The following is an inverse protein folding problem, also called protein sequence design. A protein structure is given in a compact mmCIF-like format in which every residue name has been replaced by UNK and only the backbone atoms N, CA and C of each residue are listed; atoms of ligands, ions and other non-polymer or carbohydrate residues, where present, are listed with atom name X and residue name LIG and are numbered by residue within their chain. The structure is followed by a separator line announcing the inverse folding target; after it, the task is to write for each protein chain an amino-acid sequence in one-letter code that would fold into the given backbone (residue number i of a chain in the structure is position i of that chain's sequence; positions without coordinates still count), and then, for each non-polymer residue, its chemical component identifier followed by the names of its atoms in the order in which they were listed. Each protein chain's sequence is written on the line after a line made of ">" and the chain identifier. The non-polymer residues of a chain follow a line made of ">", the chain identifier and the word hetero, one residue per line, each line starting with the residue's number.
data_IF_691889650978
#
_entry.id   IF_691889650978
#
_cell.length_a   1.000
_cell.length_b   1.000
_cell.length_c   1.000
_cell.angle_alpha   90.00
_cell.angle_beta   90.00
_cell.angle_gamma   90.00
#
_symmetry.space_group_name_H-M   'P 1'
#
loop_
_entity.id
_entity.type
_entity.pdbx_description
1 polymer ?
#
# COMPACT_ATOMS: atom_id res chain seq x y z
N UNK A 1 25.58 -3.29 -25.24
CA UNK A 1 26.60 -2.24 -24.95
C UNK A 1 25.94 -0.44 -24.82
N UNK A 2 25.83 0.40 -23.76
CA UNK A 2 25.17 1.09 -23.63
C UNK A 2 25.78 2.68 -24.23
N UNK A 3 25.39 3.18 -25.12
CA UNK A 3 25.33 4.48 -25.59
C UNK A 3 25.84 4.82 -24.29
N UNK A 4 26.66 6.31 -24.66
CA UNK A 4 26.86 7.92 -23.69
C UNK A 4 25.79 8.32 -23.18
N UNK A 5 24.87 8.36 -24.13
CA UNK A 5 23.55 9.31 -23.66
C UNK A 5 22.73 8.25 -23.17
N UNK A 6 23.11 7.47 -22.74
CA UNK A 6 21.94 5.88 -22.34
C UNK A 6 22.42 6.02 -20.88
N UNK A 7 24.24 6.14 -20.57
CA UNK A 7 24.78 6.19 -19.53
C UNK A 7 24.56 7.45 -19.01
N UNK A 8 24.25 8.73 -19.30
CA UNK A 8 23.80 10.01 -18.71
C UNK A 8 22.17 9.71 -18.06
N UNK A 9 21.40 8.86 -18.88
CA UNK A 9 20.16 8.96 -18.76
C UNK A 9 19.49 7.86 -17.53
N UNK A 10 20.46 6.77 -17.31
CA UNK A 10 20.50 5.84 -16.38
C UNK A 10 21.52 6.52 -15.20
N UNK A 11 22.35 7.50 -15.03
CA UNK A 11 22.81 8.35 -13.95
C UNK A 11 22.00 9.40 -13.62
N UNK A 12 20.92 10.14 -14.18
CA UNK A 12 20.28 11.13 -14.26
C UNK A 12 19.21 10.22 -13.33
N UNK A 13 18.63 9.06 -13.48
CA UNK A 13 17.67 8.26 -12.51
C UNK A 13 18.18 7.26 -11.15
N UNK A 14 19.38 7.84 -10.85
CA UNK A 14 20.12 7.44 -9.45
C UNK A 14 20.47 6.11 -9.74
N UNK A 15 20.58 5.44 -11.21
CA UNK A 15 21.37 4.01 -11.05
C UNK A 15 22.45 3.95 -11.74
N UNK A 16 23.42 2.86 -11.07
CA UNK A 16 24.88 2.67 -11.83
C UNK A 16 24.50 1.63 -13.19
N UNK A 17 25.44 1.68 -14.37
CA UNK A 17 25.42 0.36 -15.70
C UNK A 17 24.94 -1.01 -15.01
N UNK A 18 26.00 -1.12 -14.32
CA UNK A 18 26.08 -2.70 -12.85
C UNK A 18 24.22 -2.82 -12.63
N UNK A 19 23.76 -1.80 -12.12
CA UNK A 19 22.33 -2.45 -11.72
C UNK A 19 21.70 -2.51 -12.91
N UNK A 20 21.70 -1.93 -13.90
CA UNK A 20 20.87 -1.87 -15.48
C UNK A 20 21.11 -3.35 -16.21
N UNK A 21 22.86 -3.27 -16.35
CA UNK A 21 22.89 -4.68 -16.73
C UNK A 21 22.68 -6.47 -16.12
N UNK A 22 22.66 -5.61 -14.32
CA UNK A 22 22.00 -6.63 -13.59
C UNK A 22 20.36 -7.65 -13.81
N UNK A 23 19.48 -6.18 -14.07
CA UNK A 23 18.56 -6.39 -14.39
C UNK A 23 17.88 -6.65 -15.68
N UNK A 24 19.18 -6.53 -17.23
CA UNK A 24 18.38 -7.28 -17.84
C UNK A 24 19.21 -8.78 -18.13
N UNK A 25 20.17 -8.91 -17.36
CA UNK A 25 20.41 -10.49 -17.08
C UNK A 25 19.29 -11.68 -16.61
N UNK A 26 18.85 -10.71 -15.68
CA UNK A 26 17.78 -11.74 -15.01
C UNK A 26 16.94 -11.71 -16.16
N UNK A 27 16.74 -11.15 -17.09
CA UNK A 27 15.67 -11.41 -18.10
C UNK A 27 15.66 -12.46 -19.25
N UNK A 28 17.91 -12.28 -19.42
CA UNK A 28 18.13 -13.75 -20.00
C UNK A 28 17.94 -14.73 -19.36
N UNK A 29 18.49 -15.03 -18.05
CA UNK A 29 18.71 -16.18 -17.49
C UNK A 29 17.18 -16.87 -16.57
N UNK A 30 16.02 -16.07 -16.42
CA UNK A 30 14.95 -15.68 -15.78
C UNK A 30 15.03 -16.04 -14.56
N UNK A 31 13.90 -16.02 -13.81
CA UNK A 31 14.24 -15.81 -12.04
C UNK A 31 14.03 -17.03 -11.73
N UNK A 32 14.85 -17.60 -10.90
CA UNK A 32 14.76 -18.98 -10.00
C UNK A 32 13.13 -18.85 -9.02
N UNK A 33 12.77 -20.25 -9.76
CA UNK A 33 11.64 -20.29 -9.18
C UNK A 33 11.48 -20.18 -7.73
N UNK A 34 10.49 -20.07 -7.13
CA UNK A 34 10.41 -19.56 -5.34
C UNK A 34 10.18 -20.90 -4.90
N UNK A 35 10.52 -21.92 -4.74
CA UNK A 35 10.43 -22.73 -3.61
C UNK A 35 9.10 -23.10 -2.51
N UNK A 36 8.22 -23.70 -2.68
CA UNK A 36 6.73 -23.02 -1.27
C UNK A 36 7.50 -24.33 -0.51
N UNK A 37 7.45 -23.87 0.52
CA UNK A 37 7.37 -24.73 1.52
C UNK A 37 6.48 -25.64 2.75
N UNK A 38 4.92 -25.10 2.31
CA UNK A 38 3.89 -25.62 2.44
C UNK A 38 2.54 -24.95 2.41
N UNK A 39 1.52 -24.87 2.38
CA UNK A 39 0.29 -23.85 2.01
C UNK A 39 0.27 -23.74 3.62
N UNK A 40 -0.43 -22.57 3.56
CA UNK A 40 -0.78 -21.68 4.73
C UNK A 40 -2.18 -22.76 5.46
N UNK A 41 -2.08 -22.71 6.74
CA UNK A 41 -2.90 -23.63 7.21
C UNK A 41 -3.37 -23.37 9.19
N UNK A 42 -4.18 -23.73 9.47
CA UNK A 42 -4.53 -23.43 11.08
C UNK A 42 -3.82 -24.28 11.52
N UNK A 43 -2.83 -25.26 11.41
CA UNK A 43 -1.83 -26.53 11.66
C UNK A 43 -1.33 -25.99 12.57
N UNK A 44 -0.70 -26.42 13.67
CA UNK A 44 0.49 -25.84 14.48
C UNK A 44 1.88 -25.88 13.20
N UNK A 45 2.31 -24.80 12.55
CA UNK A 45 3.31 -24.09 12.25
C UNK A 45 2.71 -24.05 10.67
N UNK A 46 1.42 -23.80 10.35
CA UNK A 46 1.00 -23.77 9.26
C UNK A 46 0.92 -22.49 8.59
N UNK A 47 1.05 -20.89 9.69
CA UNK A 47 1.68 -19.77 9.14
C UNK A 47 0.58 -18.62 9.25
N UNK A 48 -1.17 -19.41 9.62
CA UNK A 48 -1.97 -18.53 9.81
C UNK A 48 -2.30 -18.63 11.64
N UNK A 49 -2.17 -17.39 12.33
CA UNK A 49 -2.55 -17.29 13.59
C UNK A 49 -3.93 -17.31 13.90
N UNK A 50 -4.86 -17.97 14.99
CA UNK A 50 -5.98 -17.66 15.67
C UNK A 50 -6.25 -16.85 16.64
N UNK A 51 -6.87 -16.33 17.40
CA UNK A 51 -6.83 -15.85 18.82
C UNK A 51 -8.05 -16.51 19.41
N UNK A 52 -8.21 -16.58 20.42
CA UNK A 52 -9.63 -16.52 20.94
C UNK A 52 -9.78 -15.00 21.72
N UNK A 53 -11.22 -14.36 22.17
CA UNK A 53 -11.31 -13.48 22.47
C UNK A 53 -10.12 -13.22 23.68
N UNK A 54 -10.04 -13.82 24.76
CA UNK A 54 -9.29 -13.46 26.02
C UNK A 54 -7.79 -13.31 24.96
N UNK A 55 -6.99 -13.99 24.18
CA UNK A 55 -5.98 -13.91 23.75
C UNK A 55 -5.56 -12.09 23.09
N UNK A 56 -6.87 -11.94 22.07
CA UNK A 56 -7.59 -10.98 21.29
C UNK A 56 -7.23 -9.57 22.43
N UNK A 57 -7.74 -9.81 23.32
CA UNK A 57 -8.34 -8.59 24.42
C UNK A 57 -6.59 -8.58 25.01
N UNK A 58 -5.76 -9.30 25.41
CA UNK A 58 -4.44 -9.27 25.78
C UNK A 58 -3.60 -8.21 24.33
N UNK A 59 -3.65 -8.64 23.45
CA UNK A 59 -2.80 -8.12 22.42
C UNK A 59 -3.64 -6.47 22.02
N UNK A 60 -4.46 -6.45 22.70
CA UNK A 60 -5.17 -4.84 22.50
C UNK A 60 -4.69 -4.28 23.28
N UNK A 61 -4.84 -4.57 24.83
CA UNK A 61 -4.26 -4.22 25.90
C UNK A 61 -2.67 -4.03 25.60
N UNK A 62 -1.45 -5.03 25.29
CA UNK A 62 -0.61 -4.55 24.67
C UNK A 62 -0.55 -3.64 23.82
N UNK A 63 -1.08 -3.50 23.15
CA UNK A 63 -1.07 -1.94 21.71
C UNK A 63 -1.24 -1.15 22.49
N UNK A 64 -2.62 -0.91 23.09
CA UNK A 64 -3.05 0.44 23.98
C UNK A 64 -2.21 0.53 24.96
N UNK A 65 -0.91 -0.05 25.72
CA UNK A 65 0.09 0.04 26.94
C UNK A 65 1.22 0.54 26.01
N UNK A 66 1.60 -0.15 24.70
CA UNK A 66 2.85 0.40 23.69
C UNK A 66 2.46 1.73 23.90
N UNK A 67 1.25 2.21 23.09
CA UNK A 67 0.72 3.52 22.66
C UNK A 67 0.75 4.40 23.69
N UNK A 68 1.30 4.35 25.17
CA UNK A 68 1.35 5.32 26.29
C UNK A 68 3.27 5.35 26.71
N UNK A 69 3.90 4.65 26.00
CA UNK A 69 4.98 4.76 25.58
C UNK A 69 5.56 6.21 24.78
N UNK A 70 6.87 6.32 24.90
CA UNK A 70 7.49 7.44 24.13
C UNK A 70 7.54 6.79 22.82
N UNK A 71 6.81 6.37 21.87
CA UNK A 71 7.46 5.43 20.23
C UNK A 71 6.62 6.21 19.04
N UNK A 72 7.04 5.98 18.38
CA UNK A 72 6.78 7.32 17.11
C UNK A 72 6.25 6.25 16.14
N UNK A 73 4.86 5.95 16.06
CA UNK A 73 3.97 5.15 15.16
C UNK A 73 3.02 6.19 13.86
N UNK A 74 3.91 5.21 12.80
CA UNK A 74 3.57 5.87 11.54
C UNK A 74 2.46 4.94 10.03
N UNK A 75 1.66 5.63 9.71
CA UNK A 75 1.07 4.83 8.53
C UNK A 75 1.56 5.23 7.65
N UNK A 76 1.66 4.03 7.00
CA UNK A 76 2.49 4.19 5.89
C UNK A 76 1.56 3.81 4.51
N UNK A 77 1.38 5.07 3.55
CA UNK A 77 0.51 4.58 2.53
C UNK A 77 0.88 4.87 0.94
N UNK A 78 1.33 3.54 0.57
CA UNK A 78 2.14 3.88 -1.00
C UNK A 78 1.01 4.50 -1.91
N UNK A 79 1.15 5.21 -2.33
CA UNK A 79 -0.27 6.45 -3.61
C UNK A 79 0.56 6.67 -4.49
N UNK A 80 1.56 6.43 -5.10
CA UNK A 80 2.42 6.28 -6.10
C UNK A 80 1.34 5.94 -7.48
N UNK A 81 0.55 5.23 -7.37
CA UNK A 81 0.32 4.20 -8.47
C UNK A 81 -1.39 5.05 -9.18
N UNK A 82 -1.28 5.65 -10.55
CA UNK A 82 -2.19 5.43 -11.50
C UNK A 82 -3.03 4.49 -11.64
N UNK A 83 -4.81 5.28 -11.58
CA UNK A 83 -5.68 4.67 -11.40
C UNK A 83 -6.18 3.70 -12.98
N UNK A 84 -5.27 4.99 -13.99
CA UNK A 84 -5.41 4.24 -15.28
C UNK A 84 -5.97 2.27 -15.79
N UNK A 85 -5.24 1.69 -14.45
CA UNK A 85 -5.26 0.11 -15.09
C UNK A 85 -7.11 -0.13 -14.95
N UNK A 86 -7.25 0.63 -13.84
CA UNK A 86 -8.99 0.71 -13.45
C UNK A 86 -10.44 0.65 -13.87
N UNK A 87 -10.07 1.81 -15.31
CA UNK A 87 -10.84 2.44 -16.14
C UNK A 87 -9.80 1.58 -17.51
N UNK A 88 -9.23 0.49 -17.46
CA UNK A 88 -8.80 0.06 -19.08
C UNK A 88 -10.44 -0.30 -19.66
N UNK A 89 -11.07 -0.80 -19.51
CA UNK A 89 -12.55 -1.28 -20.18
C UNK A 89 -13.26 -0.15 -20.73
N UNK A 90 -13.37 0.38 -19.94
CA UNK A 90 -14.06 1.75 -19.82
C UNK A 90 -13.00 3.05 -21.09
N UNK A 91 -11.79 3.21 -21.23
CA UNK A 91 -11.15 3.32 -22.56
C UNK A 91 -11.54 2.77 -22.95
N UNK A 92 -11.18 1.33 -23.75
CA UNK A 92 -11.40 0.60 -24.49
C UNK A 92 -12.78 0.96 -25.35
N UNK A 93 -14.11 0.86 -24.31
CA UNK A 93 -15.34 1.70 -24.84
C UNK A 93 -15.22 3.00 -25.67
N UNK A 94 -14.43 3.88 -24.95
CA UNK A 94 -14.50 4.93 -25.52
C UNK A 94 -14.27 4.96 -27.19
N UNK A 95 -13.07 4.30 -27.35
CA UNK A 95 -12.29 4.32 -28.70
C UNK A 95 -13.05 3.40 -29.41
N UNK A 96 -14.10 2.75 -29.48
CA UNK A 96 -14.78 1.75 -29.87
C UNK A 96 -15.71 2.19 -31.07
N UNK A 97 -16.17 1.46 -31.71
CA UNK A 97 -16.83 1.98 -32.88
C UNK A 97 -18.33 2.10 -32.81
N UNK A 98 -18.61 1.62 -31.57
CA UNK A 98 -20.30 1.42 -31.05
C UNK A 98 -20.62 2.90 -29.71
N UNK A 99 -21.67 3.01 -30.13
CA UNK A 99 -22.32 4.29 -28.86
C UNK A 99 -22.59 3.55 -27.45
N UNK A 100 -23.53 2.32 -27.37
CA UNK A 100 -24.24 2.00 -26.39
C UNK A 100 -23.17 0.84 -25.70
N UNK A 101 -23.13 0.36 -24.39
CA UNK A 101 -22.31 -1.03 -23.96
C UNK A 101 -22.84 -1.95 -24.57
N UNK A 102 -21.74 -2.97 -24.77
CA UNK A 102 -21.42 -3.94 -25.70
C UNK A 102 -21.40 -5.11 -24.35
N UNK A 103 -20.33 -4.92 -23.76
CA UNK A 103 -19.45 -5.62 -23.29
C UNK A 103 -19.77 -5.61 -21.79
N UNK A 104 -20.16 -6.95 -21.01
CA UNK A 104 -20.76 -7.21 -19.79
C UNK A 104 -20.40 -5.99 -19.15
N UNK A 105 -18.89 -5.91 -18.82
CA UNK A 105 -18.39 -4.95 -17.85
C UNK A 105 -19.02 -3.37 -18.32
N UNK A 106 -19.12 -2.97 -19.50
CA UNK A 106 -19.86 -1.65 -19.79
C UNK A 106 -21.13 -1.57 -19.76
N UNK A 107 -21.64 -2.90 -19.88
CA UNK A 107 -23.30 -2.57 -19.26
C UNK A 107 -23.56 -2.64 -17.70
N UNK A 108 -22.93 -3.28 -16.81
CA UNK A 108 -22.96 -3.35 -15.64
C UNK A 108 -22.36 -1.96 -15.29
N UNK A 109 -21.22 -1.20 -15.81
CA UNK A 109 -21.04 0.18 -15.17
C UNK A 109 -22.39 1.37 -15.54
N UNK A 110 -22.61 0.99 -16.65
CA UNK A 110 -23.57 2.01 -17.13
C UNK A 110 -24.85 1.66 -16.42
N UNK A 111 -25.44 0.75 -15.89
CA UNK A 111 -26.91 0.47 -15.19
C UNK A 111 -26.65 0.67 -14.03
N UNK A 112 -25.41 0.99 -13.34
CA UNK A 112 -25.25 1.19 -11.68
C UNK A 112 -24.24 2.66 -11.96
N UNK A 113 -24.53 3.63 -12.69
CA UNK A 113 -23.47 4.34 -12.65
C UNK A 113 -24.06 5.80 -11.39
N UNK A 114 -25.70 5.91 -11.02
CA UNK A 114 -25.61 6.48 -10.16
C UNK A 114 -25.44 5.79 -8.47
N UNK A 115 -24.76 4.58 -9.21
CA UNK A 115 -24.18 3.70 -7.67
C UNK A 115 -23.07 4.23 -6.79
N UNK A 116 -22.41 4.83 -7.92
CA UNK A 116 -20.72 5.09 -7.26
C UNK A 116 -20.53 6.39 -7.44
N UNK A 117 -19.40 6.33 -5.76
CA UNK A 117 -19.21 7.39 -4.55
C UNK A 117 -19.18 8.86 -5.73
N UNK A 118 -18.81 8.55 -6.77
CA UNK A 118 -18.41 9.96 -7.90
C UNK A 118 -19.38 10.69 -8.61
N UNK A 119 -21.07 9.56 -8.59
CA UNK A 119 -21.49 10.08 -9.30
C UNK A 119 -22.51 11.34 -9.05
N UNK A 120 -22.01 12.37 -7.74
CA UNK A 120 -22.46 13.57 -8.05
C UNK A 120 -21.81 14.26 -8.35
N UNK A 121 -20.27 14.22 -8.12
CA UNK A 121 -19.47 14.94 -8.89
C UNK A 121 -19.65 15.11 -10.33
N UNK A 122 -19.61 13.94 -10.54
CA UNK A 122 -20.53 13.22 -12.24
C UNK A 122 -21.33 14.01 -12.82
N UNK A 123 -21.99 14.49 -12.25
CA UNK A 123 -23.60 14.71 -12.28
C UNK A 123 -23.68 16.02 -12.42
N UNK A 124 -22.56 16.85 -11.58
CA UNK A 124 -22.65 18.61 -11.77
C UNK A 124 -22.08 18.63 -12.66
N UNK A 125 -20.93 17.76 -13.38
CA UNK A 125 -19.87 18.12 -14.74
C UNK A 125 -20.78 17.92 -16.05
N UNK A 126 -21.43 16.84 -15.72
CA UNK A 126 -22.84 16.30 -16.84
C UNK A 126 -23.39 17.82 -17.13
N UNK A 127 -24.15 18.64 -16.06
CA UNK A 127 -24.94 19.44 -15.83
C UNK A 127 -24.42 20.99 -16.19
N UNK A 128 -23.09 21.51 -16.11
CA UNK A 128 -22.65 22.26 -16.18
C UNK A 128 -22.44 22.22 -17.85
N UNK A 129 -21.09 21.27 -18.69
CA UNK A 129 -21.05 21.12 -19.66
C UNK A 129 -22.21 20.77 -20.88
N UNK A 130 -23.11 20.00 -20.63
CA UNK A 130 -24.52 19.67 -21.56
C UNK A 130 -25.76 20.00 -21.16
N UNK A 131 -26.10 20.28 -19.97
CA UNK A 131 -27.26 21.41 -19.05
C UNK A 131 -28.32 19.68 -18.99
N UNK A 132 -27.79 18.68 -18.99
CA UNK A 132 -28.24 17.53 -18.54
C UNK A 132 -27.81 16.84 -17.45
N UNK A 133 -28.88 16.10 -16.57
CA UNK A 133 -28.38 15.26 -15.13
C UNK A 133 -27.78 13.98 -16.20
N UNK A 134 -26.88 13.68 -15.11
CA UNK A 134 -25.88 12.50 -15.61
C UNK A 134 -27.15 11.19 -15.88
N UNK A 135 -28.51 10.99 -15.06
CA UNK A 135 -29.51 10.28 -15.46
C UNK A 135 -29.96 10.74 -16.92
N UNK A 136 -30.11 11.96 -17.24
CA UNK A 136 -30.89 12.25 -18.26
C UNK A 136 -29.89 11.93 -20.09
N UNK A 137 -28.36 11.88 -19.38
CA UNK A 137 -27.56 11.51 -20.55
C UNK A 137 -27.83 9.77 -20.71
N UNK A 138 -27.64 9.55 -19.75
CA UNK A 138 -27.51 7.83 -19.81
C UNK A 138 -29.21 7.20 -19.99
N UNK A 139 -30.69 8.02 -20.03
CA UNK A 139 -31.65 7.70 -20.63
C UNK A 139 -31.25 8.04 -22.30
N UNK A 140 -31.03 8.86 -22.44
CA UNK A 140 -30.64 9.49 -23.99
C UNK A 140 -29.33 8.57 -24.44
N UNK A 141 -28.94 7.47 -23.51
CA UNK A 141 -28.10 6.37 -24.22
C UNK A 141 -26.90 7.42 -24.62
N UNK A 142 -26.80 8.29 -23.86
CA UNK A 142 -25.32 9.39 -24.31
C UNK A 142 -23.73 8.88 -23.30
N UNK A 143 -23.84 7.39 -23.18
CA UNK A 143 -22.94 6.73 -22.45
C UNK A 143 -21.10 6.87 -22.55
N UNK A 144 -20.67 7.66 -23.75
CA UNK A 144 -19.95 7.80 -24.16
C UNK A 144 -19.27 9.41 -23.73
N UNK A 145 -20.22 10.08 -23.91
CA UNK A 145 -20.34 11.10 -22.58
C UNK A 145 -20.04 11.37 -21.38
N UNK A 146 -20.75 10.13 -20.76
CA UNK A 146 -20.58 10.35 -19.24
C UNK A 146 -19.03 9.33 -19.37
N UNK A 147 -18.86 8.62 -19.95
CA UNK A 147 -17.35 7.99 -19.79
C UNK A 147 -16.19 9.25 -19.74
N UNK A 148 -16.32 10.10 -21.23
CA UNK A 148 -15.48 11.16 -21.21
C UNK A 148 -14.98 11.62 -20.05
N UNK A 149 -16.65 12.52 -20.02
CA UNK A 149 -16.48 13.21 -18.46
C UNK A 149 -16.08 12.77 -17.29
N UNK A 150 -16.06 11.54 -17.00
CA UNK A 150 -15.43 10.40 -15.63
C UNK A 150 -13.19 10.53 -16.38
N UNK A 151 -13.49 9.81 -17.55
CA UNK A 151 -11.97 9.73 -17.51
C UNK A 151 -11.03 11.04 -18.00
N UNK A 152 -11.78 12.21 -18.69
CA UNK A 152 -10.81 13.00 -19.38
C UNK A 152 -10.42 14.06 -18.82
N UNK A 153 -9.82 14.90 -18.73
CA UNK A 153 -9.50 16.50 -18.30
C UNK A 153 -10.59 17.80 -18.73
N UNK A 154 -11.64 17.25 -19.48
CA UNK A 154 -12.82 18.05 -19.38
C UNK A 154 -13.50 17.31 -18.36
N UNK A 155 -13.69 16.66 -17.55
CA UNK A 155 -14.41 16.70 -16.56
C UNK A 155 -13.86 15.84 -15.19
N UNK A 156 -13.89 15.10 -14.73
CA UNK A 156 -13.28 14.49 -13.31
C UNK A 156 -12.31 14.13 -13.62
N UNK A 157 -11.81 13.79 -14.64
CA UNK A 157 -10.13 13.23 -15.26
C UNK A 157 -9.85 12.33 -14.41
N UNK A 158 -10.52 11.14 -14.01
CA UNK A 158 -10.09 9.86 -13.38
C UNK A 158 -9.21 9.27 -14.03
N UNK A 159 -9.06 9.11 -15.03
CA UNK A 159 -8.11 8.32 -16.07
C UNK A 159 -6.29 9.14 -16.04
N UNK A 160 -6.24 9.96 -15.45
CA UNK A 160 -5.13 10.29 -15.37
C UNK A 160 -4.77 10.93 -13.78
N UNK A 161 -5.55 10.55 -12.79
CA UNK A 161 -5.70 10.64 -11.28
C UNK A 161 -5.06 9.47 -10.53
N UNK A 162 -3.77 9.62 -9.26
CA UNK A 162 -4.14 8.19 -8.60
C UNK A 162 -5.42 8.13 -8.09
N UNK A 163 -5.02 6.86 -7.46
CA UNK A 163 -6.57 5.73 -7.13
C UNK A 163 -6.82 6.90 -5.93
N UNK A 164 -5.70 7.16 -5.16
CA UNK A 164 -5.61 7.88 -3.56
C UNK A 164 -6.55 9.69 -3.85
N UNK A 165 -6.85 10.03 -4.83
CA UNK A 165 -7.72 11.46 -5.27
C UNK A 165 -8.88 10.94 -5.87
N UNK A 166 -9.35 9.14 -5.77
CA UNK A 166 -10.83 9.12 -6.54
C UNK A 166 -11.44 8.60 -5.15
N UNK A 167 -12.90 9.06 -5.57
CA UNK A 167 -14.21 9.18 -4.58
C UNK A 167 -14.04 7.60 -4.31
N UNK A 168 -14.09 7.15 -3.27
CA UNK A 168 -14.63 5.40 -3.31
C UNK A 168 -16.00 5.28 -2.53
N UNK A 169 -16.17 5.91 -1.08
CA UNK A 169 -16.85 5.80 -0.70
C UNK A 169 -17.95 6.76 -0.48
N UNK A 170 -19.13 6.43 -0.57
CA UNK A 170 -20.46 7.64 0.16
C UNK A 170 -20.93 7.83 1.33
N UNK A 171 -20.90 8.58 1.86
CA UNK A 171 -21.74 9.06 3.25
C UNK A 171 -22.85 10.22 2.80
N UNK A 172 -23.77 10.08 4.10
CA UNK A 172 -24.52 11.17 4.28
C UNK A 172 -24.04 12.99 4.68
N UNK A 173 -22.77 12.68 4.98
CA UNK A 173 -21.84 13.82 4.77
C UNK A 173 -21.03 13.99 3.71
N UNK A 174 -21.37 13.25 2.76
CA UNK A 174 -20.70 13.50 1.64
C UNK A 174 -19.73 12.18 0.86
N UNK A 175 -18.89 12.41 0.06
CA UNK A 175 -18.37 11.63 -0.58
C UNK A 175 -16.44 11.15 -0.16
N UNK A 176 -15.92 10.09 0.35
CA UNK A 176 -14.57 10.52 1.00
C UNK A 176 -13.48 9.81 -0.32
N UNK A 177 -12.36 10.12 -0.35
CA UNK A 177 -11.23 9.63 -1.60
C UNK A 177 -11.01 8.63 -0.33
N UNK A 178 -10.29 7.69 -1.50
CA UNK A 178 -9.41 6.57 -0.58
C UNK A 178 -8.20 7.50 -0.03
N UNK A 179 -7.48 8.59 -0.24
CA UNK A 179 -6.64 9.09 0.52
C UNK A 179 -7.43 9.56 2.40
N UNK A 180 -8.71 10.31 2.06
CA UNK A 180 -9.29 10.57 2.72
C UNK A 180 -9.72 9.58 4.46
N UNK A 181 -9.52 8.38 3.51
CA UNK A 181 -10.11 6.84 4.18
C UNK A 181 -8.82 6.60 5.61
N UNK A 182 -7.64 6.91 4.79
CA UNK A 182 -6.40 6.15 5.57
C UNK A 182 -5.83 7.43 6.51
N UNK A 183 -6.78 8.73 6.53
CA UNK A 183 -6.90 9.50 7.95
C UNK A 183 -7.42 8.97 8.60
N UNK A 184 -8.88 8.65 8.64
CA UNK A 184 -9.84 8.19 9.12
C UNK A 184 -9.02 6.90 9.65
N UNK A 185 -8.79 5.52 9.47
CA UNK A 185 -8.32 4.88 9.50
C UNK A 185 -6.99 4.82 10.98
N UNK A 186 -6.28 5.90 10.38
CA UNK A 186 -5.23 6.58 10.98
C UNK A 186 -5.70 6.89 12.35
N UNK A 187 -6.73 7.69 12.34
CA UNK A 187 -6.97 8.20 14.11
C UNK A 187 -7.91 7.01 14.92
N UNK A 188 -8.01 6.16 14.22
CA UNK A 188 -8.86 5.04 14.81
C UNK A 188 -7.65 4.00 15.50
N UNK A 189 -6.02 4.15 15.22
CA UNK A 189 -5.50 2.82 15.39
C UNK A 189 -3.86 3.66 15.50
N UNK A 190 -3.18 4.47 15.00
CA UNK A 190 -2.24 5.16 15.48
C UNK A 190 -2.09 6.13 16.02
N UNK A 191 -3.11 6.87 16.81
CA UNK A 191 -3.38 8.20 17.48
C UNK A 191 -2.37 7.82 19.33
N UNK A 192 -1.40 8.92 19.52
CA UNK A 192 -0.81 8.77 20.20
C UNK A 192 -1.46 9.59 21.79
N UNK A 193 -0.68 9.42 22.63
CA UNK A 193 -1.35 10.26 24.01
C UNK A 193 -1.39 11.45 24.09
N UNK A 194 -0.72 12.21 22.81
CA UNK A 194 -1.17 13.62 22.68
C UNK A 194 -1.88 13.95 21.60
N UNK A 195 -2.89 12.91 21.21
CA UNK A 195 -3.72 12.54 19.85
C UNK A 195 -3.09 13.52 18.64
N UNK A 196 -1.65 13.18 18.46
CA UNK A 196 -0.75 13.35 17.14
C UNK A 196 -1.24 11.99 16.09
N UNK A 197 -1.34 11.73 14.85
CA UNK A 197 -1.07 10.64 14.15
C UNK A 197 -0.58 11.39 12.70
N UNK A 198 0.55 9.91 12.64
CA UNK A 198 1.46 10.57 11.79
C UNK A 198 1.08 9.77 10.30
N UNK A 199 0.94 9.91 9.63
CA UNK A 199 0.66 9.33 8.15
C UNK A 199 2.21 10.10 7.45
N UNK A 200 2.16 9.11 6.24
CA UNK A 200 3.23 9.19 5.34
C UNK A 200 2.67 8.61 4.10
N UNK A 201 2.70 9.71 2.73
CA UNK A 201 2.28 8.54 1.52
C UNK A 201 3.58 8.92 0.44
N UNK A 202 3.70 7.88 -0.17
CA UNK A 202 4.37 7.96 -1.24
C UNK A 202 3.45 8.18 -2.60
N UNK A 203 3.88 9.39 -3.10
CA UNK A 203 2.89 10.07 -4.23
C UNK A 203 3.94 10.26 -5.80
N UNK A 204 3.40 9.87 -6.69
CA UNK A 204 4.02 10.51 -8.18
C UNK A 204 4.43 11.85 -7.99
N UNK A 205 5.63 12.42 -8.80
CA UNK A 205 5.97 14.00 -8.49
C UNK A 205 5.11 14.72 -9.11
N UNK A 206 4.13 14.37 -10.24
CA UNK A 206 2.99 14.75 -11.11
C UNK A 206 1.84 14.81 -10.33
N UNK A 207 1.65 14.46 -9.38
CA UNK A 207 0.50 14.20 -8.52
C UNK A 207 0.70 14.88 -6.80
N UNK A 208 1.77 14.98 -7.22
CA UNK A 208 2.31 15.85 -5.33
C UNK A 208 1.15 16.98 -5.09
N UNK A 209 1.44 17.90 -5.64
CA UNK A 209 0.67 18.86 -5.26
C UNK A 209 -1.20 18.56 -4.98
N UNK A 210 -1.59 17.85 -6.10
CA UNK A 210 -2.87 17.57 -6.05
C UNK A 210 -3.24 16.54 -4.55
N UNK A 211 -2.43 15.96 -4.29
CA UNK A 211 -2.11 15.06 -2.43
C UNK A 211 -2.09 15.83 -1.44
N UNK A 212 -1.32 17.14 -1.61
CA UNK A 212 -1.53 18.81 -0.91
C UNK A 212 -2.64 18.74 -0.64
N UNK A 213 -3.31 19.92 -1.73
CA UNK A 213 -4.42 20.17 -1.83
C UNK A 213 -5.59 19.64 -1.18
N UNK A 214 -5.34 18.02 -1.41
CA UNK A 214 -6.59 17.47 -0.67
C UNK A 214 -6.33 16.83 1.16
N UNK A 215 -5.13 16.88 1.12
CA UNK A 215 -4.53 17.01 2.44
C UNK A 215 -5.41 18.38 3.22
N UNK A 216 -5.63 19.74 2.83
CA UNK A 216 -5.41 21.09 2.94
C UNK A 216 -6.51 21.29 3.41
N UNK A 217 -7.74 20.35 2.27
CA UNK A 217 -8.97 20.32 2.08
C UNK A 217 -9.80 19.66 3.54
N UNK A 218 -9.45 18.70 3.86
CA UNK A 218 -9.85 17.59 4.43
C UNK A 218 -9.38 17.26 6.23
N UNK A 219 -8.26 17.88 6.12
CA UNK A 219 -7.57 17.91 7.19
C UNK A 219 -8.24 18.37 8.70
N UNK A 220 -8.72 19.42 8.52
CA UNK A 220 -9.36 20.53 10.00
C UNK A 220 -10.64 19.71 10.07
N UNK A 221 -11.31 19.47 8.74
CA UNK A 221 -12.72 18.68 9.47
C UNK A 221 -12.38 17.00 10.22
N UNK A 222 -11.37 16.58 9.25
CA UNK A 222 -11.51 15.24 10.32
C UNK A 222 -10.61 15.32 11.91
N UNK A 223 -9.72 16.18 12.42
CA UNK A 223 -8.84 16.71 13.37
C UNK A 223 -10.21 16.98 14.18
N UNK A 224 -11.13 17.59 14.13
CA UNK A 224 -12.34 18.14 14.61
C UNK A 224 -12.99 16.90 15.04
N UNK A 225 -13.34 16.59 13.72
CA UNK A 225 -14.59 14.80 14.22
C UNK A 225 -14.09 13.53 14.76
N UNK A 226 -12.63 13.59 15.14
CA UNK A 226 -12.15 12.74 15.73
C UNK A 226 -10.99 12.91 16.84
N UNK A 227 -10.98 14.68 16.90
CA UNK A 227 -10.03 15.13 18.09
C UNK A 227 -8.64 14.82 18.21
N UNK A 228 -7.69 14.94 16.97
CA UNK A 228 -6.56 14.33 16.24
C UNK A 228 -6.37 15.39 15.78
N UNK A 229 -4.62 15.64 16.35
CA UNK A 229 -3.63 16.78 15.04
C UNK A 229 -2.78 16.10 14.04
N UNK A 230 -3.30 16.01 12.73
CA UNK A 230 -2.37 14.66 11.78
C UNK A 230 -0.82 15.17 11.52
N UNK A 231 0.07 14.98 11.65
CA UNK A 231 1.29 15.08 10.75
C UNK A 231 1.37 14.38 9.51
N UNK A 232 1.10 14.85 8.66
CA UNK A 232 0.84 14.12 7.22
C UNK A 232 2.46 14.93 6.48
N UNK A 233 3.24 13.64 6.09
CA UNK A 233 4.49 13.69 5.14
C UNK A 233 4.09 13.02 3.89
N UNK A 234 5.06 13.46 2.99
CA UNK A 234 4.64 13.19 0.94
C UNK A 234 6.60 12.41 0.86
N UNK A 235 6.42 11.68 -0.02
CA UNK A 235 8.00 11.26 -0.43
C UNK A 235 7.42 10.80 -1.78
N UNK A 236 8.40 11.11 -2.24
CA UNK A 236 8.43 10.44 -3.84
C UNK A 236 9.01 9.33 -4.04
N UNK A 237 8.35 8.40 -4.49
CA UNK A 237 9.04 6.87 -5.19
C UNK A 237 10.23 7.52 -6.24
N UNK A 238 11.43 7.09 -5.35
CA UNK A 238 13.13 7.03 -6.18
C UNK A 238 12.92 6.62 -7.44
N UNK A 239 13.39 7.72 -8.77
CA UNK A 239 13.44 7.11 -9.90
C UNK A 239 14.03 6.22 -9.99
N UNK A 240 15.69 5.68 -8.78
CA UNK A 240 16.73 4.47 -9.01
C UNK A 240 15.63 3.27 -8.87
N UNK A 241 14.71 2.89 -8.38
CA UNK A 241 14.19 1.91 -8.38
C UNK A 241 13.28 1.00 -9.76
N UNK A 242 13.21 2.23 -10.57
CA UNK A 242 12.83 2.25 -11.88
C UNK A 242 13.20 0.52 -12.57
N UNK A 243 12.51 -0.17 -13.38
CA UNK A 243 13.22 -1.58 -14.05
C UNK A 243 13.11 -1.14 -15.63
N UNK A 244 14.42 -1.70 -16.10
CA UNK A 244 14.79 -1.00 -17.71
C UNK A 244 13.51 -2.32 -18.39
N UNK A 245 12.76 -1.25 -19.35
CA UNK A 245 12.21 -2.41 -20.55
C UNK A 245 13.14 -3.27 -21.12
N UNK A 246 13.26 -4.27 -21.71
CA UNK A 246 13.83 -5.16 -22.53
C UNK A 246 13.01 -5.59 -23.58
N UNK A 247 13.47 -5.89 -24.69
CA UNK A 247 12.53 -6.51 -26.08
C UNK A 247 12.33 -7.59 -25.98
N UNK A 248 12.29 -8.44 -26.75
CA UNK A 248 11.95 -9.99 -26.78
C UNK A 248 12.83 -10.91 -27.27
N UNK A 249 14.32 -9.92 -27.22
CA UNK A 249 15.18 -10.53 -27.46
C UNK A 249 16.19 -10.17 -26.57
N UNK A 250 15.51 -9.47 -25.22
CA UNK A 250 16.50 -9.10 -24.13
C UNK A 250 16.99 -7.75 -24.03
N UNK A 251 17.38 -7.42 -25.15
CA UNK A 251 17.95 -6.23 -25.71
C UNK A 251 17.13 -5.23 -24.89
N UNK A 252 17.52 -3.81 -24.58
CA UNK A 252 17.11 -2.31 -23.62
C UNK A 252 16.42 -2.44 -24.61
N UNK A 253 14.72 -2.54 -24.47
CA UNK A 253 13.64 -1.91 -24.94
C UNK A 253 13.54 -0.10 -25.47
N UNK A 254 13.47 0.38 -26.40
CA UNK A 254 13.76 1.76 -26.49
C UNK A 254 12.46 2.43 -27.20
N UNK A 255 12.21 3.60 -27.06
CA UNK A 255 10.93 4.46 -27.15
C UNK A 255 11.76 5.74 -27.79
N UNK A 256 11.94 5.92 -29.10
CA UNK A 256 12.43 7.16 -29.82
C UNK A 256 13.90 7.53 -29.28
N UNK A 257 14.62 6.17 -30.03
CA UNK A 257 15.54 6.64 -29.24
C UNK A 257 16.20 6.01 -27.44
N UNK A 258 15.05 6.57 -26.83
CA UNK A 258 15.45 6.80 -25.56
C UNK A 258 15.54 5.61 -24.75
N UNK A 259 16.13 4.75 -23.81
CA UNK A 259 15.70 3.99 -22.66
C UNK A 259 14.64 4.10 -21.93
N UNK A 260 13.49 2.88 -22.44
CA UNK A 260 12.54 3.04 -21.31
C UNK A 260 12.64 2.34 -20.17
N UNK A 261 12.27 2.94 -19.25
CA UNK A 261 12.00 2.44 -17.33
C UNK A 261 10.76 2.34 -17.13
N UNK A 262 10.50 1.19 -16.68
CA UNK A 262 8.80 1.27 -16.00
C UNK A 262 9.04 1.35 -14.24
N UNK A 263 8.13 1.66 -13.55
CA UNK A 263 8.13 1.91 -12.00
C UNK A 263 8.52 0.82 -11.61
N UNK A 264 9.65 0.44 -10.60
CA UNK A 264 9.81 -0.65 -9.70
C UNK A 264 8.63 -0.72 -9.33
N UNK A 265 8.35 -2.36 -8.82
CA UNK A 265 7.34 -2.43 -8.00
C UNK A 265 7.38 -2.21 -6.51
N UNK A 266 7.11 -3.46 -5.29
CA UNK A 266 7.29 -3.15 -4.75
C UNK A 266 8.66 -2.84 -3.74
N UNK A 267 9.85 -3.16 -4.64
CA UNK A 267 11.11 -2.93 -4.25
C UNK A 267 11.29 -1.45 -3.46
N UNK A 268 10.64 -0.26 -4.58
CA UNK A 268 10.86 0.89 -4.44
C UNK A 268 10.18 1.03 -2.83
N UNK A 269 9.41 0.13 -2.02
CA UNK A 269 8.95 0.53 -0.62
C UNK A 269 9.88 0.72 0.19
N UNK A 270 11.21 -0.28 0.02
CA UNK A 270 11.83 -0.54 1.00
C UNK A 270 12.96 0.63 1.24
N UNK A 271 13.15 1.54 -0.20
CA UNK A 271 13.98 2.65 0.09
C UNK A 271 13.56 3.78 1.03
N UNK A 272 12.14 3.70 0.32
CA UNK A 272 11.00 4.80 1.32
C UNK A 272 11.30 4.81 2.85
N UNK A 273 10.80 3.42 3.09
CA UNK A 273 10.75 3.02 4.46
C UNK A 273 11.73 3.14 5.13
N UNK A 274 13.27 3.24 4.98
CA UNK A 274 14.08 2.94 4.90
C UNK A 274 14.81 4.68 5.67
N UNK A 275 14.06 5.70 5.20
CA UNK A 275 14.07 7.10 5.00
C UNK A 275 13.21 7.31 6.44
N UNK A 276 12.21 6.44 6.71
CA UNK A 276 11.57 6.43 8.03
C UNK A 276 12.08 6.78 9.54
N UNK A 277 11.78 7.35 10.05
CA UNK A 277 12.22 7.40 11.94
C UNK A 277 10.92 7.14 12.43
N UNK A 278 10.62 5.65 12.68
CA UNK A 278 9.69 5.22 13.47
C UNK A 278 10.06 4.13 14.25
N UNK A 279 9.11 3.64 15.24
CA UNK A 279 9.52 1.97 15.75
C UNK A 279 8.38 1.16 15.33
N UNK A 280 7.17 1.63 14.86
CA UNK A 280 6.38 0.79 14.27
C UNK A 280 5.60 1.30 13.13
N UNK A 281 5.77 0.77 11.66
CA UNK A 281 4.89 1.27 10.35
C UNK A 281 3.93 0.50 10.00
N UNK A 282 2.52 1.17 10.02
CA UNK A 282 1.75 0.49 9.42
C UNK A 282 1.41 0.66 8.00
N UNK A 283 2.10 -0.40 7.42
CA UNK A 283 1.79 -0.24 5.51
C UNK A 283 0.55 -0.94 5.46
N UNK A 284 -0.27 0.04 4.59
CA UNK A 284 -1.42 -0.23 3.59
C UNK A 284 -1.71 0.42 2.32
N UNK A 285 -1.61 0.05 1.23
CA UNK A 285 -2.01 0.15 -0.61
C UNK A 285 -3.54 1.49 -0.29
N UNK A 286 -2.86 2.30 -0.97
CA UNK A 286 -3.76 3.21 -0.96
C UNK A 286 -5.31 3.24 -1.04
N UNK A 287 -5.86 1.95 -1.77
CA UNK A 287 -7.21 1.54 -2.11
C UNK A 287 -7.70 0.25 -1.83
N UNK A 288 -7.03 -0.01 -0.64
CA UNK A 288 -7.75 -1.11 0.32
C UNK A 288 -8.32 -0.26 1.68
N UNK A 289 -9.46 0.08 1.20
CA UNK A 289 -10.11 1.15 2.19
C UNK A 289 -11.37 0.13 1.85
N UNK A 290 -12.45 0.77 3.23
CA UNK A 290 -13.48 0.36 3.14
C UNK A 290 -14.27 1.14 3.83
N UNK A 291 -16.00 1.22 3.78
CA UNK A 291 -16.47 1.78 4.04
C UNK A 291 -16.75 2.39 6.03
N UNK A 292 -17.27 3.12 6.58
CA UNK A 292 -17.00 3.46 7.68
C UNK A 292 -18.25 1.99 8.62
N UNK A 293 -18.89 1.75 8.26
CA UNK A 293 -19.97 0.42 8.85
C UNK A 293 -19.29 -0.83 8.70
N UNK A 294 -18.25 -0.98 7.82
CA UNK A 294 -16.85 -2.33 7.85
C UNK A 294 -15.65 -1.77 8.55
N UNK A 295 -15.31 -0.51 8.68
CA UNK A 295 -13.63 -0.18 9.32
C UNK A 295 -13.49 -0.73 10.86
N UNK A 296 -14.58 -1.20 12.25
CA UNK A 296 -14.36 -1.43 13.00
C UNK A 296 -13.52 -3.09 12.90
N UNK A 297 -14.21 -3.87 11.98
CA UNK A 297 -13.49 -4.88 12.14
C UNK A 297 -11.73 -5.21 11.46
N UNK A 298 -11.52 -3.65 10.09
CA UNK A 298 -10.07 -3.19 10.36
C UNK A 298 -9.15 -3.27 11.07
N UNK A 299 -9.84 -2.09 11.96
CA UNK A 299 -9.28 -1.16 13.14
C UNK A 299 -8.82 -2.15 14.56
N UNK A 300 -10.14 -3.10 14.57
CA UNK A 300 -10.09 -4.16 16.01
C UNK A 300 -8.48 -5.24 15.10
N UNK A 301 -8.61 -5.73 14.60
CA UNK A 301 -6.96 -6.49 13.60
C UNK A 301 -5.99 -6.15 13.45
N UNK A 302 -6.28 -4.71 12.68
CA UNK A 302 -4.92 -3.81 12.75
C UNK A 302 -4.20 -4.10 14.50
N UNK A 303 -5.18 -3.81 15.73
CA UNK A 303 -4.46 -3.28 16.77
C UNK A 303 -4.32 -4.72 17.04
N UNK A 304 -4.73 -5.91 16.54
CA UNK A 304 -4.41 -6.98 17.35
C UNK A 304 -3.37 -7.33 16.53
N UNK A 305 -2.90 -7.09 15.34
CA UNK A 305 -1.46 -7.47 14.98
C UNK A 305 -0.46 -6.25 15.09
N UNK A 306 -0.63 -5.23 15.83
CA UNK A 306 0.44 -4.36 16.45
C UNK A 306 0.24 -4.70 17.67
N UNK A 307 -0.70 -5.54 18.49
CA UNK A 307 -0.13 -5.93 20.10
C UNK A 307 0.59 -6.97 19.77
N UNK A 308 0.53 -8.12 18.89
CA UNK A 308 1.41 -9.17 18.25
C UNK A 308 2.93 -8.64 17.99
N UNK A 309 2.74 -8.02 16.99
CA UNK A 309 4.10 -7.10 16.59
C UNK A 309 4.93 -7.07 17.91
N UNK A 310 4.51 -6.15 19.05
CA UNK A 310 5.16 -5.50 20.38
C UNK A 310 5.28 -6.24 21.14
N UNK A 311 4.20 -7.50 21.41
CA UNK A 311 4.77 -8.61 22.43
C UNK A 311 5.65 -9.62 21.76
N UNK A 312 5.64 -9.92 20.90
CA UNK A 312 6.66 -10.50 19.87
C UNK A 312 8.38 -9.74 20.71
N UNK A 313 8.27 -8.53 19.80
CA UNK A 313 9.28 -7.86 19.90
C UNK A 313 9.71 -7.72 21.42
N UNK A 314 9.14 -7.61 22.17
CA UNK A 314 9.51 -7.54 24.18
C UNK A 314 10.07 -8.65 24.50
N UNK A 315 9.35 -9.76 23.50
CA UNK A 315 9.99 -10.98 23.74
C UNK A 315 11.61 -11.15 23.46
N UNK A 316 11.41 -10.91 22.00
CA UNK A 316 12.88 -10.98 21.34
C UNK A 316 14.20 -10.47 22.19
N UNK A 317 13.22 -8.98 22.50
CA UNK A 317 14.47 -8.03 23.40
C UNK A 317 15.26 -8.51 24.81
N UNK A 318 13.90 -9.55 25.46
CA UNK A 318 14.37 -9.97 26.64
C UNK A 318 15.42 -10.99 26.63
N UNK A 319 15.10 -11.78 25.63
CA UNK A 319 15.70 -13.20 25.06
C UNK A 319 17.34 -12.51 24.78
N UNK A 320 17.67 -11.52 23.85
CA UNK A 320 18.52 -10.37 23.35
C UNK A 320 19.30 -10.56 24.42
N UNK A 321 18.55 -10.12 26.17
CA UNK A 321 18.96 -9.50 26.95
C UNK A 321 19.55 -10.48 27.86
N UNK A 322 18.99 -11.47 28.00
CA UNK A 322 19.45 -12.80 29.04
C UNK A 322 20.93 -13.69 28.45
N UNK A 323 20.91 -13.67 26.21
CA UNK A 323 21.67 -14.05 26.20
C UNK A 323 22.95 -13.45 26.40
N UNK A 324 23.08 -12.10 25.99
CA UNK A 324 24.15 -10.93 26.59
C UNK A 324 24.77 -11.00 27.57
N UNK A 325 23.88 -11.51 28.76
CA UNK A 325 24.31 -11.66 30.10
C UNK A 325 25.18 -12.62 30.38
N UNK A 326 25.31 -13.89 29.52
CA UNK A 326 25.71 -15.00 30.09
C UNK A 326 25.10 -15.90 31.08
N UNK A 327 24.30 -15.38 31.71
CA UNK A 327 23.37 -15.90 32.76
C UNK A 327 22.34 -16.64 32.53
N UNK A 328 22.25 -17.84 31.39
CA UNK A 328 21.24 -18.66 31.14
C UNK A 328 21.32 -20.25 31.45
N UNK A 329 20.46 -20.77 31.24
CA UNK A 329 19.95 -22.28 31.94
C UNK A 329 19.58 -22.89 30.49
N UNK A 330 20.31 -24.26 30.33
CA UNK A 330 19.36 -24.80 29.16
C UNK A 330 18.26 -25.48 28.76
N UNK A 331 17.42 -24.91 29.75
CA UNK A 331 15.63 -24.74 29.58
C UNK A 331 15.68 -23.03 28.93
N UNK A 332 15.93 -22.71 29.21
CA UNK A 332 16.09 -21.21 28.75
C UNK A 332 16.47 -21.22 27.27
N UNK A 333 16.97 -21.83 26.82
CA UNK A 333 18.25 -21.87 25.54
C UNK A 333 16.76 -22.91 24.89
N UNK A 334 16.28 -23.61 25.24
CA UNK A 334 15.27 -24.63 24.44
C UNK A 334 13.84 -23.32 24.15
N UNK A 335 13.59 -23.27 25.21
CA UNK A 335 12.25 -21.76 25.04
C UNK A 335 12.82 -20.85 24.02
N UNK A 336 13.72 -20.52 24.24
CA UNK A 336 14.21 -19.52 23.10
C UNK A 336 14.15 -20.43 21.67
N UNK A 337 14.69 -21.20 21.11
CA UNK A 337 14.49 -22.28 20.54
C UNK A 337 13.08 -22.10 20.00
N UNK A 338 12.03 -22.62 21.00
CA UNK A 338 10.79 -22.79 20.66
C UNK A 338 10.32 -21.54 19.94
N UNK A 339 10.60 -20.35 20.80
CA UNK A 339 9.87 -18.78 20.34
C UNK A 339 10.35 -18.58 18.96
N UNK A 340 11.42 -19.24 18.45
CA UNK A 340 12.03 -18.57 17.09
C UNK A 340 11.37 -19.91 16.08
N UNK A 341 10.58 -21.02 16.61
CA UNK A 341 10.31 -21.99 15.72
C UNK A 341 9.24 -21.91 15.51
N UNK A 342 8.50 -21.43 16.79
CA UNK A 342 7.00 -21.32 16.84
C UNK A 342 6.04 -20.24 16.65
N UNK A 343 6.45 -18.98 17.17
CA UNK A 343 6.19 -17.64 17.21
C UNK A 343 6.92 -17.10 16.16
N UNK A 344 8.08 -17.27 15.41
CA UNK A 344 8.97 -16.61 14.42
C UNK A 344 9.04 -17.35 13.47
N UNK A 345 8.52 -18.52 13.40
CA UNK A 345 8.45 -19.36 12.20
C UNK A 345 9.95 -19.22 11.63
N UNK A 346 11.09 -18.93 12.40
CA UNK A 346 12.36 -19.56 11.80
C UNK A 346 12.81 -20.46 12.22
N UNK A 347 13.01 -21.65 11.66
CA UNK A 347 13.65 -22.95 11.80
C UNK A 347 15.10 -23.08 11.17
N UNK A 348 15.78 -23.97 11.78
CA UNK A 348 17.39 -23.98 11.68
C UNK A 348 17.07 -25.78 11.67
N UNK A 349 17.15 -26.19 10.49
CA UNK A 349 17.01 -27.90 10.39
C UNK A 349 18.10 -28.71 11.43
N UNK A 350 19.31 -27.88 11.47
CA UNK A 350 20.08 -28.89 11.67
C UNK A 350 20.74 -28.16 13.49
N UNK A 351 19.57 -27.82 14.09
CA UNK A 351 19.83 -26.84 15.33
C UNK A 351 19.94 -28.10 16.32
N UNK A 352 19.18 -29.00 16.38
CA UNK A 352 19.71 -30.32 16.99
C UNK A 352 21.23 -30.87 17.13
N UNK A 353 22.01 -30.57 16.06
CA UNK A 353 23.30 -30.95 16.08
C UNK A 353 23.77 -29.92 16.94
N UNK A 354 24.01 -28.69 16.92
CA UNK A 354 24.79 -28.18 16.98
C UNK A 354 24.84 -27.82 18.60
N UNK A 355 26.20 -27.98 19.59
CA UNK A 355 27.00 -27.55 20.80
C UNK A 355 26.35 -26.43 21.53
N UNK A 356 26.21 -26.44 23.00
CA UNK A 356 25.63 -25.18 23.51
C UNK A 356 26.62 -23.66 22.84
N UNK A 357 27.85 -23.90 22.84
CA UNK A 357 28.37 -22.93 22.11
C UNK A 357 27.96 -22.03 21.24
N UNK A 358 28.14 -22.77 20.01
CA UNK A 358 27.04 -22.88 18.53
C UNK A 358 25.71 -22.43 18.55
N UNK A 359 25.39 -22.87 20.14
CA UNK A 359 23.67 -22.51 19.76
C UNK A 359 23.93 -21.15 20.21
N UNK A 360 24.30 -20.84 21.47
CA UNK A 360 24.06 -19.28 21.81
C UNK A 360 24.67 -18.39 20.46
N UNK A 361 25.67 -18.75 19.71
CA UNK A 361 25.43 -17.74 19.05
C UNK A 361 25.02 -18.00 17.44
N UNK A 362 24.33 -18.79 17.38
CA UNK A 362 23.25 -18.62 16.48
C UNK A 362 21.59 -18.24 16.96
N UNK A 363 21.62 -18.63 17.91
CA UNK A 363 20.49 -17.78 18.49
C UNK A 363 20.48 -16.28 19.22
#
# INVERSE_FOLDING_TARGET
>A
MFSAEDLKQIAAKGMTEEQVAKQLHCFETGFPYLQLAASASLEKGGGILTFSEEEENQLLAAWDAYLQGDHQVVKFVPASGAASRMFKDLFAFLEADYEEPSTNFEKVFCSHIECFAFSPELDAVCQEKEGKSLKALAEAKQYKTIVKYLLMPEGLNYGSLPKGLLSFHSYPEGNRKAMTEHLVEGALYTRDTENNVRLHFTVSPEHRSLFEAETQRVRASIEEKYGVSFDISFSEQKASTDTIAAAADNTPFRDKGKLLFRPGGHGALIENLNDLTADVVFIKNIDNVVPDRLKDTTVHYKKVLAGLLVSLQAKAFDYLRLLDSGKYNHEQLIEIIQFLQQQLFTRKDDIKDMEDGDLVLYL
#
